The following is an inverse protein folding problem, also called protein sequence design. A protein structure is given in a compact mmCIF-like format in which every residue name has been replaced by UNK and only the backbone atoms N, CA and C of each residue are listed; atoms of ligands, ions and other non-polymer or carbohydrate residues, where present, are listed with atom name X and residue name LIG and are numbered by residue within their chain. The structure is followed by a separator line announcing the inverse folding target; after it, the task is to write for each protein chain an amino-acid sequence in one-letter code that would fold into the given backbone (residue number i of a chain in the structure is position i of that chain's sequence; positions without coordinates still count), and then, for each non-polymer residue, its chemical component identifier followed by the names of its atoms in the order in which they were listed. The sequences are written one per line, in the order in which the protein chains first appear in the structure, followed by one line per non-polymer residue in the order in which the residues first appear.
data_IF_298060853778
#
_entry.id   IF_298060853778
#
_cell.length_a   1.000
_cell.length_b   1.000
_cell.length_c   1.000
_cell.angle_alpha   90.00
_cell.angle_beta   90.00
_cell.angle_gamma   90.00
#
_symmetry.space_group_name_H-M   'P 1'
#
loop_
_entity.id
_entity.type
_entity.pdbx_description
1 polymer ?
#
# COMPACT_ATOMS: atom_id res chain seq x y z
N UNK A 1 13.26 6.51 -1.53
CA UNK A 1 12.56 6.57 -0.82
C UNK A 1 11.41 5.86 -2.15
N UNK A 2 10.29 5.17 -1.21
CA UNK A 2 9.62 4.17 -2.45
C UNK A 2 7.98 4.31 -1.47
N UNK A 3 7.61 5.54 -2.50
CA UNK A 3 6.13 5.84 -1.79
C UNK A 3 4.75 5.48 -3.07
N UNK A 4 3.29 5.92 -2.92
CA UNK A 4 2.81 5.93 -3.28
C UNK A 4 2.44 7.68 -3.98
N UNK A 5 2.88 8.23 -3.27
CA UNK A 5 2.83 10.16 -3.88
C UNK A 5 4.53 10.38 -4.51
N UNK A 6 5.20 9.41 -4.51
CA UNK A 6 6.75 9.31 -5.56
C UNK A 6 7.26 8.43 -5.03
N UNK A 7 7.49 7.51 -6.18
CA UNK A 7 8.38 6.13 -6.28
C UNK A 7 7.83 5.04 -6.92
N UNK A 8 7.79 4.16 -6.76
CA UNK A 8 7.25 2.61 -7.42
C UNK A 8 6.29 2.42 -7.08
N UNK A 9 5.76 2.49 -5.87
CA UNK A 9 4.44 1.90 -5.73
C UNK A 9 3.02 2.75 -6.52
N UNK A 10 3.41 3.78 -6.26
CA UNK A 10 2.34 4.81 -7.29
C UNK A 10 2.51 4.25 -8.56
N UNK A 11 3.80 4.03 -8.84
CA UNK A 11 4.24 3.99 -10.84
C UNK A 11 3.73 2.80 -11.02
N UNK A 12 3.76 1.37 -10.19
CA UNK A 12 3.06 0.48 -10.31
C UNK A 12 1.71 0.29 -10.56
N UNK A 13 0.95 1.30 -9.79
CA UNK A 13 -0.55 1.16 -9.13
C UNK A 13 -0.86 1.91 -10.87
N UNK A 14 -0.76 2.92 -11.15
CA UNK A 14 -0.66 3.49 -12.39
C UNK A 14 -0.55 2.56 -13.78
N UNK A 15 0.78 1.80 -13.34
CA UNK A 15 0.59 1.22 -14.48
C UNK A 15 -0.21 -0.48 -14.96
N UNK A 16 -0.68 -1.22 -13.51
CA UNK A 16 -1.73 -1.47 -13.46
C UNK A 16 -3.11 -1.40 -14.12
N UNK A 17 -3.12 0.02 -13.61
CA UNK A 17 -4.42 0.56 -13.92
C UNK A 17 -4.34 0.42 -15.70
N UNK A 18 -3.15 0.67 -16.26
CA UNK A 18 -3.64 0.28 -17.93
C UNK A 18 -3.95 -0.56 -18.85
N UNK A 19 -3.64 -1.47 -17.62
CA UNK A 19 -3.81 -2.86 -18.04
C UNK A 19 -4.87 -3.08 -19.35
N UNK A 20 -5.71 -2.97 -19.12
CA UNK A 20 -6.73 -2.94 -19.76
C UNK A 20 -6.63 -2.29 -21.17
N UNK A 21 -5.92 -1.08 -21.53
CA UNK A 21 -6.20 -0.27 -22.62
C UNK A 21 -4.40 -0.67 -22.91
N UNK A 22 -3.44 -0.65 -22.23
CA UNK A 22 -2.10 -1.10 -22.22
C UNK A 22 -1.19 -1.92 -22.22
N UNK A 23 -1.18 -2.87 -22.69
CA UNK A 23 -0.72 -4.11 -22.17
C UNK A 23 0.98 -4.71 -22.92
N UNK A 24 1.65 -3.86 -23.19
CA UNK A 24 2.75 -4.39 -23.64
C UNK A 24 4.12 -4.80 -22.93
N UNK A 25 4.78 -5.91 -23.34
CA UNK A 25 6.19 -6.68 -22.24
C UNK A 25 6.97 -5.19 -21.53
N UNK A 26 6.92 -4.04 -22.39
CA UNK A 26 7.65 -2.98 -21.32
C UNK A 26 7.06 -2.46 -20.11
N UNK A 27 5.53 -2.19 -20.30
CA UNK A 27 4.68 -2.02 -19.13
C UNK A 27 4.46 -3.39 -18.23
N UNK A 28 4.45 -4.63 -18.55
CA UNK A 28 5.06 -5.50 -17.47
C UNK A 28 6.13 -5.77 -16.98
N UNK A 29 7.17 -5.28 -17.44
CA UNK A 29 8.37 -4.90 -16.91
C UNK A 29 8.75 -3.96 -15.95
N UNK A 30 7.84 -2.75 -16.30
CA UNK A 30 7.94 -1.83 -15.54
C UNK A 30 7.24 -2.09 -14.37
N UNK A 31 6.22 -2.94 -14.21
CA UNK A 31 5.18 -3.45 -12.49
C UNK A 31 6.26 -4.39 -12.28
N UNK A 32 6.77 -5.53 -13.02
CA UNK A 32 7.46 -6.11 -12.25
C UNK A 32 8.95 -5.31 -11.32
N UNK A 33 9.18 -3.92 -11.97
CA UNK A 33 10.15 -3.13 -11.28
C UNK A 33 9.84 -2.80 -10.09
N UNK A 34 8.94 -2.18 -10.35
CA UNK A 34 8.26 -1.35 -9.33
C UNK A 34 7.90 -2.63 -7.63
N UNK A 35 6.86 -3.62 -7.91
CA UNK A 35 7.03 -4.63 -7.18
C UNK A 35 8.41 -5.19 -6.48
N UNK A 36 9.17 -5.69 -6.98
CA UNK A 36 10.70 -5.54 -6.40
C UNK A 36 11.05 -4.48 -5.63
N UNK A 37 10.66 -3.51 -6.46
CA UNK A 37 11.70 -2.23 -5.70
C UNK A 37 10.89 -1.89 -4.24
N UNK A 38 9.24 -2.15 -4.15
CA UNK A 38 8.48 -1.95 -3.08
C UNK A 38 8.80 -3.18 -2.29
N UNK A 39 8.56 -4.48 -2.51
CA UNK A 39 9.20 -5.93 -1.70
C UNK A 39 10.59 -5.57 -1.31
N UNK A 40 11.51 -5.05 -1.70
CA UNK A 40 13.03 -5.24 -1.42
C UNK A 40 13.08 -3.89 -0.15
N UNK A 41 11.80 -2.73 0.04
CA UNK A 41 11.99 -1.83 0.45
C UNK A 41 11.22 -2.11 1.78
N UNK A 42 10.71 -2.91 1.80
CA UNK A 42 9.80 -3.71 2.44
C UNK A 42 9.43 -2.90 3.56
N UNK A 43 8.52 -3.78 5.27
CA UNK A 43 8.22 -2.42 6.13
C UNK A 43 8.55 -1.43 6.89
N UNK A 44 8.14 -0.60 7.10
CA UNK A 44 9.13 0.57 7.52
C UNK A 44 8.01 1.06 8.96
N UNK A 45 8.48 2.01 8.99
CA UNK A 45 8.01 3.06 10.61
C UNK A 45 6.24 3.60 9.97
N UNK A 46 7.03 4.51 8.93
CA UNK A 46 5.49 5.23 8.58
C UNK A 46 4.60 4.48 7.66
N UNK A 47 3.26 4.86 8.49
CA UNK A 47 2.32 3.87 8.24
C UNK A 47 1.17 4.48 7.19
N UNK A 48 1.04 5.80 7.13
CA UNK A 48 -0.09 5.81 6.28
C UNK A 48 -0.39 6.14 4.71
N UNK A 49 -1.40 6.08 3.96
CA UNK A 49 -1.54 5.45 2.40
C UNK A 49 -0.38 6.32 1.72
N UNK A 50 -0.27 7.80 1.89
CA UNK A 50 0.10 8.88 1.16
C UNK A 50 1.69 8.43 0.85
N UNK A 51 2.91 7.99 1.65
CA UNK A 51 4.05 7.38 1.43
C UNK A 51 4.28 6.54 3.02
N UNK A 52 3.29 5.71 3.56
CA UNK A 52 3.87 5.06 4.14
C UNK A 52 3.63 3.91 4.00
N UNK A 53 3.07 2.46 4.87
CA UNK A 53 3.46 1.07 4.73
C UNK A 53 2.13 1.03 4.03
N UNK A 54 0.68 1.49 4.23
CA UNK A 54 -0.34 0.79 4.09
C UNK A 54 -0.52 1.47 2.54
N UNK A 55 -0.21 2.65 1.62
CA UNK A 55 0.00 2.68 -0.06
C UNK A 55 1.27 1.66 -0.51
N UNK A 56 2.07 1.21 -0.19
CA UNK A 56 2.93 -0.04 -0.79
C UNK A 56 2.32 -1.00 -0.38
N UNK A 57 1.16 -1.40 0.72
CA UNK A 57 -0.02 -2.66 0.69
C UNK A 57 -0.86 -3.05 -0.29
N UNK A 58 -1.07 -1.47 -0.46
CA UNK A 58 -2.18 -1.63 -1.82
C UNK A 58 -1.84 -1.73 -3.19
N UNK A 59 -0.27 -1.59 -3.87
CA UNK A 59 0.31 -1.82 -4.28
C UNK A 59 0.41 -3.55 -4.90
N UNK A 60 0.75 -4.30 -3.55
CA UNK A 60 0.88 -5.57 -3.51
C UNK A 60 -0.86 -6.33 -3.82
N UNK A 61 -1.52 -5.78 -2.92
CA UNK A 61 -2.90 -5.83 -3.14
C UNK A 61 -3.53 -5.98 -4.77
N UNK A 62 -3.26 -4.81 -5.38
CA UNK A 62 -4.14 -4.58 -6.57
C UNK A 62 -3.07 -5.47 -7.48
N UNK A 63 -1.89 -6.01 -7.04
CA UNK A 63 -1.10 -6.55 -8.34
C UNK A 63 -1.74 -8.00 -8.11
N UNK A 64 -1.89 -8.33 -6.89
CA UNK A 64 -1.96 -9.88 -6.76
C UNK A 64 -3.29 -10.09 -7.29
N UNK A 65 -4.52 -9.04 -7.10
CA UNK A 65 -5.85 -9.41 -7.67
C UNK A 65 -5.64 -9.30 -9.64
N UNK A 66 -5.35 -7.93 -10.24
CA UNK A 66 -5.14 -7.98 -11.54
C UNK A 66 -4.40 -8.88 -12.13
N UNK A 67 -2.75 -9.70 -10.99
CA UNK A 67 -1.92 -10.82 -11.99
C UNK A 67 -2.38 -11.75 -11.53
N UNK A 68 -3.48 -11.43 -10.61
CA UNK A 68 -3.51 -13.60 -10.42
C UNK A 68 -2.18 -14.06 -9.70
N UNK A 69 -2.12 -13.41 -8.64
CA UNK A 69 -1.02 -13.93 -7.72
C UNK A 69 -1.01 -13.63 -6.60
N UNK A 70 -1.79 -14.82 -5.99
CA UNK A 70 -2.06 -15.03 -4.08
C UNK A 70 -1.10 -14.43 -3.79
N UNK A 71 0.17 -14.42 -3.57
CA UNK A 71 1.17 -14.56 -2.45
C UNK A 71 1.57 -12.68 -2.66
N UNK A 72 1.04 -11.98 -3.43
CA UNK A 72 1.54 -11.25 -3.21
C UNK A 72 0.01 -10.46 -2.65
N UNK A 73 -1.21 -10.86 -1.94
CA UNK A 73 -2.20 -10.28 -1.61
C UNK A 73 -1.91 -10.58 -0.31
N UNK A 74 -1.43 -12.24 -0.06
CA UNK A 74 -1.07 -12.88 1.10
C UNK A 74 0.35 -11.87 2.00
N UNK A 75 1.10 -11.20 1.33
CA UNK A 75 2.18 -10.75 2.01
C UNK A 75 1.89 -9.51 2.02
N UNK A 76 0.60 -8.53 1.36
CA UNK A 76 0.67 -7.09 2.05
C UNK A 76 -0.42 -7.41 3.27
N UNK A 77 -1.55 -8.85 3.11
CA UNK A 77 -2.04 -8.66 4.65
C UNK A 77 -1.23 -9.18 5.52
N UNK A 78 -0.03 -9.98 5.39
CA UNK A 78 0.64 -10.15 6.60
C UNK A 78 1.88 -9.17 7.13
N UNK A 79 2.42 -8.04 6.24
CA UNK A 79 2.32 -6.52 6.66
C UNK A 79 1.70 -6.34 7.73
N UNK A 80 0.19 -6.07 7.06
CA UNK A 80 -0.67 -5.37 7.99
C UNK A 80 -1.02 -5.96 8.91
N UNK A 81 -0.79 -7.53 9.19
CA UNK A 81 -0.66 -8.08 11.02
C UNK A 81 0.31 -7.70 11.84
N UNK A 82 1.67 -7.68 10.92
CA UNK A 82 2.56 -7.30 11.67
C UNK A 82 2.75 -5.31 12.17
N UNK A 83 2.07 -5.15 11.22
CA UNK A 83 1.88 -3.08 11.84
C UNK A 83 0.49 -3.47 12.95
N UNK A 84 0.01 -3.94 12.46
CA UNK A 84 -1.77 -4.10 13.79
C UNK A 84 -1.34 -4.93 15.31
N UNK A 85 0.07 -5.75 15.45
CA UNK A 85 0.64 -6.19 15.58
C UNK A 85 1.66 -5.09 17.09
N UNK A 86 2.85 -4.61 16.21
CA UNK A 86 3.21 -3.49 16.59
C UNK A 86 2.20 -2.47 17.37
N UNK A 87 1.43 -1.92 16.61
CA UNK A 87 0.29 -0.95 17.27
C UNK A 87 -0.12 -1.37 19.02
N UNK A 88 -0.57 -2.39 18.84
CA UNK A 88 -0.86 -3.17 20.06
C UNK A 88 -0.17 -3.01 21.13
N UNK A 89 0.94 -2.87 20.83
CA UNK A 89 2.37 -2.71 21.36
C UNK A 89 2.43 -1.18 21.70
N UNK A 90 2.57 -0.81 20.97
CA UNK A 90 2.99 0.83 21.05
C UNK A 90 1.89 1.92 21.54
N UNK A 91 0.78 1.69 21.12
CA UNK A 91 -0.59 2.19 21.34
C UNK A 91 -0.80 2.94 20.24
N UNK A 92 -0.15 3.50 19.11
CA UNK A 92 -0.84 4.44 17.88
C UNK A 92 0.10 3.66 16.97
N UNK A 93 -0.08 4.30 15.79
CA UNK A 93 0.04 4.56 14.26
C UNK A 93 1.02 5.44 14.51
N UNK A 94 2.39 5.10 13.73
CA UNK A 94 3.28 5.87 13.40
C UNK A 94 3.00 7.02 12.13
N UNK A 95 2.73 8.16 12.32
CA UNK A 95 2.43 9.14 11.38
C UNK A 95 2.67 10.31 10.69
N UNK A 96 4.16 10.43 11.48
CA UNK A 96 5.00 11.62 11.21
C UNK A 96 6.19 11.60 11.73
N UNK A 97 7.40 11.64 11.08
CA UNK A 97 8.73 11.05 11.54
C UNK A 97 9.18 11.95 12.27
N UNK A 98 8.61 13.22 12.24
CA UNK A 98 9.15 14.25 13.88
C UNK A 98 8.58 13.94 15.04
N UNK A 99 7.10 12.76 15.17
CA UNK A 99 6.97 12.74 16.36
C UNK A 99 6.73 11.10 16.95
N UNK A 100 7.76 10.96 17.98
CA UNK A 100 7.33 9.71 18.45
C UNK A 100 6.18 9.74 19.48
N UNK A 101 4.88 9.17 18.63
CA UNK A 101 3.57 9.01 19.67
C UNK A 101 2.61 8.98 19.00
N UNK A 102 1.37 8.91 19.96
CA UNK A 102 -0.02 9.46 19.17
C UNK A 102 -0.63 10.36 19.02
N UNK A 103 -0.72 10.85 17.56
CA UNK A 103 -1.36 11.28 16.91
C UNK A 103 -2.12 11.78 16.60
N UNK A 104 -3.27 12.29 17.36
CA UNK A 104 -5.16 12.66 16.85
C UNK A 104 -4.83 13.21 15.19
N UNK A 105 -4.60 12.26 13.69
CA UNK A 105 -4.86 12.30 12.49
C UNK A 105 -5.77 11.59 12.13
N UNK A 106 -7.41 12.28 11.88
CA UNK A 106 -8.17 11.60 11.31
C UNK A 106 -8.23 11.89 9.75
N UNK A 107 -7.37 12.25 8.83
CA UNK A 107 -7.40 12.49 7.52
C UNK A 107 -6.63 11.23 6.82
N UNK A 108 -7.43 11.27 5.42
CA UNK A 108 -7.65 9.85 4.67
C UNK A 108 -6.16 10.04 4.41
N UNK A 109 -5.31 10.53 3.41
CA UNK A 109 -3.87 10.18 2.70
C UNK A 109 -2.98 10.23 3.93
N UNK A 110 -2.76 10.69 4.95
CA UNK A 110 -1.53 10.86 6.15
C UNK A 110 -2.08 10.41 7.53
N UNK A 111 -3.69 10.41 7.41
CA UNK A 111 -3.99 9.63 9.23
C UNK A 111 -4.47 8.56 8.63
N UNK A 112 -5.70 7.84 10.17
CA UNK A 112 -6.15 6.90 10.52
C UNK A 112 -7.10 6.24 10.08
N UNK A 113 -7.94 7.70 9.21
CA UNK A 113 -9.20 7.62 8.64
C UNK A 113 -8.77 6.45 6.89
N UNK A 114 -7.50 6.92 6.65
CA UNK A 114 -6.98 6.19 5.41
C UNK A 114 -6.36 4.46 5.67
N UNK A 115 -5.66 4.36 7.03
CA UNK A 115 -5.21 3.33 7.22
C UNK A 115 -6.32 2.12 7.40
N UNK A 116 -7.75 2.56 8.10
CA UNK A 116 -9.34 1.87 8.61
C UNK A 116 -9.55 1.73 6.93
N UNK A 117 -9.60 2.30 6.32
CA UNK A 117 -9.88 2.13 4.50
C UNK A 117 -9.18 0.78 4.39
N UNK A 118 -8.24 1.15 3.91
CA UNK A 118 -7.09 -0.08 3.48
C UNK A 118 -6.72 -1.23 4.17
N UNK A 119 -7.09 -1.64 6.00
CA UNK A 119 -7.24 -2.61 6.29
C UNK A 119 -8.51 -3.13 5.85
N UNK A 120 -9.36 -2.17 5.49
CA UNK A 120 -10.59 -3.35 5.10
C UNK A 120 -10.47 -4.05 4.40
N UNK A 121 -9.69 -3.07 2.73
CA UNK A 121 -9.64 -3.65 1.88
C UNK A 121 -8.59 -4.90 1.91
N UNK A 122 -7.75 -4.84 2.29
CA UNK A 122 -6.73 -6.11 2.77
C UNK A 122 -7.67 -6.74 3.43
N UNK A 123 -8.69 -6.82 4.20
CA UNK A 123 -9.11 -8.12 4.27
C UNK A 123 -10.50 -8.14 3.27
N UNK A 124 -11.02 -7.54 2.69
CA UNK A 124 -12.20 -7.63 1.94
C UNK A 124 -11.45 -6.86 0.74
N UNK A 125 -10.79 -7.23 -0.31
CA UNK A 125 -10.20 -6.48 -1.08
C UNK A 125 -11.16 -5.80 -2.43
N UNK A 126 -13.09 -6.83 -2.65
CA UNK A 126 -13.88 -6.31 -3.48
C UNK A 126 -15.24 -5.64 -2.63
N UNK A 127 -14.98 -4.99 -1.73
CA UNK A 127 -15.90 -4.33 -0.77
C UNK A 127 -15.87 -2.50 -0.79
N UNK A 128 -14.49 -2.31 -1.03
CA UNK A 128 -14.10 -1.33 -1.57
C UNK A 128 -13.58 -0.44 -3.07
N UNK A 129 -13.24 0.09 -3.52
CA UNK A 129 -12.46 1.00 -4.48
C UNK A 129 -10.97 1.18 -4.02
N UNK A 130 -10.16 1.13 -5.01
CA UNK A 130 -8.82 1.88 -5.39
C UNK A 130 -8.90 3.10 -4.78
N UNK A 131 -9.08 3.83 -3.84
CA UNK A 131 -9.00 5.00 -3.95
C UNK A 131 -7.45 5.65 -4.56
N UNK A 132 -6.07 4.75 -4.02
CA UNK A 132 -5.25 4.73 -4.63
C UNK A 132 -5.15 5.07 -6.24
N UNK A 133 -5.69 4.01 -6.87
CA UNK A 133 -5.60 4.35 -8.15
C UNK A 133 -7.03 5.43 -8.95
N UNK A 134 -7.25 5.87 -8.00
CA UNK A 134 -8.61 7.04 -8.39
C UNK A 134 -9.67 6.24 -9.04
N UNK A 135 -10.31 5.34 -8.69
CA UNK A 135 -11.54 4.18 -8.22
C UNK A 135 -12.58 5.01 -7.66
#
# INVERSE_FOLDING_TARGET
MTSWCHGAPGIGLARLGTLEVIDTTEIRQEIEVALNTTEQFGLQKLDHLCCGNFGRMELLLVAGSKLSRSHLCETGRKQAAQVVGRVKQTGAFYLFPEFNGDIYNPGFFQGTAGIGYELIRLAYPEALPSVLMWE
#
